data_IF_589296159316
#
_entry.id   IF_589296159316
#
_cell.length_a   1.000
_cell.length_b   1.000
_cell.length_c   1.000
_cell.angle_alpha   90.00
_cell.angle_beta   90.00
_cell.angle_gamma   90.00
#
_symmetry.space_group_name_H-M   'P 1'
#
loop_
_entity.id
_entity.type
_entity.pdbx_description
1 polymer ?
#
# COMPACT_ATOMS: atom_id res chain seq x y z
N UNK A 1 -24.00 7.05 -11.61
CA UNK A 1 -25.00 6.48 -10.76
C UNK A 1 -26.69 6.77 -11.21
N UNK A 2 -27.12 8.16 -11.06
CA UNK A 2 -27.95 8.45 -11.40
C UNK A 2 -29.09 8.35 -12.37
N UNK A 3 -28.03 8.18 -13.75
CA UNK A 3 -27.90 7.43 -15.03
C UNK A 3 -28.94 5.95 -15.07
N UNK A 4 -27.86 5.24 -14.18
CA UNK A 4 -28.47 4.18 -13.23
C UNK A 4 -29.74 4.23 -12.35
N UNK A 5 -29.89 4.75 -11.78
CA UNK A 5 -30.96 4.81 -11.11
C UNK A 5 -32.00 5.34 -11.77
N UNK A 6 -31.94 6.05 -12.83
CA UNK A 6 -33.05 6.12 -13.67
C UNK A 6 -33.40 5.49 -15.04
N UNK A 7 -32.50 4.33 -14.95
CA UNK A 7 -33.45 3.38 -16.37
C UNK A 7 -34.20 2.79 -16.44
N UNK A 8 -35.00 2.67 -15.49
CA UNK A 8 -36.43 2.32 -15.54
C UNK A 8 -37.19 3.31 -15.91
N UNK A 9 -37.50 4.10 -15.30
CA UNK A 9 -38.19 5.31 -16.31
C UNK A 9 -37.77 5.93 -17.63
N UNK A 10 -36.31 5.83 -17.82
CA UNK A 10 -36.16 6.12 -19.42
C UNK A 10 -36.59 4.82 -20.47
N UNK A 11 -36.32 3.58 -19.78
CA UNK A 11 -36.78 2.96 -20.85
C UNK A 11 -38.34 2.95 -20.94
N UNK A 12 -39.31 2.41 -20.16
CA UNK A 12 -40.68 3.04 -19.94
C UNK A 12 -41.11 4.17 -21.19
N UNK A 13 -40.30 4.96 -20.98
CA UNK A 13 -40.48 6.51 -22.02
C UNK A 13 -40.19 6.02 -23.27
N UNK A 14 -39.32 5.22 -23.94
CA UNK A 14 -38.55 5.42 -25.03
C UNK A 14 -38.79 3.68 -25.76
N UNK A 15 -39.30 2.70 -24.78
CA UNK A 15 -39.01 1.29 -25.65
C UNK A 15 -39.84 1.06 -25.87
N UNK A 16 -40.00 0.00 -27.63
CA UNK A 16 -40.99 -1.07 -28.33
C UNK A 16 -41.83 -1.69 -27.50
N UNK A 17 -42.94 -1.72 -27.50
CA UNK A 17 -44.27 -2.74 -26.45
C UNK A 17 -43.36 -3.69 -26.58
N UNK A 18 -43.33 -4.31 -24.98
CA UNK A 18 -42.88 -5.40 -24.64
C UNK A 18 -41.47 -5.42 -24.08
N UNK A 19 -40.44 -4.63 -24.47
CA UNK A 19 -39.30 -4.96 -24.42
C UNK A 19 -38.89 -4.26 -22.78
N UNK A 20 -39.93 -3.35 -22.42
CA UNK A 20 -39.78 -2.48 -21.04
C UNK A 20 -40.21 -3.67 -20.37
N UNK A 21 -40.90 -5.00 -20.34
CA UNK A 21 -41.43 -5.94 -19.62
C UNK A 21 -40.30 -6.41 -19.56
N UNK A 22 -39.58 -7.10 -20.57
CA UNK A 22 -38.62 -7.66 -20.84
C UNK A 22 -36.80 -7.67 -19.94
N UNK A 23 -36.67 -6.64 -19.81
CA UNK A 23 -35.61 -6.22 -19.39
C UNK A 23 -35.63 -5.45 -18.03
N UNK A 24 -36.70 -5.32 -17.73
CA UNK A 24 -37.35 -4.82 -16.28
C UNK A 24 -36.12 -5.72 -15.22
N UNK A 25 -36.54 -7.07 -14.96
CA UNK A 25 -35.64 -7.31 -13.99
C UNK A 25 -33.60 -7.04 -13.47
N UNK A 26 -32.99 -6.79 -14.86
CA UNK A 26 -31.99 -6.34 -15.51
C UNK A 26 -32.39 -4.59 -14.50
N UNK A 27 -32.96 -3.78 -15.21
CA UNK A 27 -33.40 -2.23 -15.52
C UNK A 27 -33.74 -1.57 -13.67
N UNK A 28 -34.07 -2.77 -13.40
CA UNK A 28 -34.53 -2.48 -11.59
C UNK A 28 -33.31 -2.47 -10.87
N UNK A 29 -32.87 -4.14 -10.88
CA UNK A 29 -31.34 -4.19 -10.41
C UNK A 29 -30.10 -3.10 -10.49
N UNK A 30 -30.16 -2.66 -12.07
CA UNK A 30 -29.00 -1.39 -12.46
C UNK A 30 -29.53 -0.68 -11.47
N UNK A 31 -30.83 -0.16 -11.23
CA UNK A 31 -31.17 1.47 -11.04
C UNK A 31 -31.40 1.46 -9.34
N UNK A 32 -31.11 -0.01 -8.57
CA UNK A 32 -30.84 -0.29 -7.18
C UNK A 32 -29.44 0.24 -6.93
N UNK A 33 -28.45 -0.39 -8.14
CA UNK A 33 -26.98 0.05 -8.32
C UNK A 33 -26.86 0.96 -8.23
N UNK A 34 -27.54 1.98 -9.30
CA UNK A 34 -27.76 3.79 -9.27
C UNK A 34 -27.71 4.14 -7.70
N UNK A 35 -28.62 3.67 -7.43
CA UNK A 35 -29.36 4.15 -5.60
C UNK A 35 -28.26 4.23 -4.87
N UNK A 36 -27.72 3.21 -4.91
CA UNK A 36 -26.88 2.39 -3.69
C UNK A 36 -25.93 3.48 -4.28
N UNK A 37 -24.91 3.30 -5.34
CA UNK A 37 -23.47 4.01 -5.81
C UNK A 37 -23.86 5.87 -5.27
N UNK A 38 -25.19 6.41 -5.50
CA UNK A 38 -25.58 7.89 -5.08
C UNK A 38 -25.31 7.99 -3.57
N UNK A 39 -26.03 6.99 -2.67
CA UNK A 39 -25.61 6.69 -1.04
C UNK A 39 -24.30 6.98 -0.41
N UNK A 40 -23.75 6.06 -1.52
CA UNK A 40 -22.01 5.83 -1.50
C UNK A 40 -21.41 7.11 -1.43
N UNK A 41 -21.48 8.08 -2.97
CA UNK A 41 -20.82 9.01 -2.97
C UNK A 41 -21.31 10.16 -2.14
N UNK A 42 -22.99 10.05 -1.15
CA UNK A 42 -23.24 10.90 -0.61
C UNK A 42 -22.74 11.04 1.17
N UNK A 43 -22.37 9.57 1.55
CA UNK A 43 -22.01 8.98 2.88
C UNK A 43 -20.27 9.95 2.48
N UNK A 44 -19.45 9.45 1.29
CA UNK A 44 -18.02 9.62 1.32
C UNK A 44 -18.30 11.35 1.56
N UNK A 45 -19.05 12.06 0.99
CA UNK A 45 -18.77 13.24 1.20
C UNK A 45 -19.25 14.03 2.01
N UNK A 46 -20.21 13.62 2.76
CA UNK A 46 -20.43 13.83 4.29
C UNK A 46 -19.87 13.46 5.17
N UNK A 47 -18.71 12.66 4.83
CA UNK A 47 -17.83 12.14 5.81
C UNK A 47 -16.54 13.55 5.28
N UNK A 48 -16.02 13.53 3.93
CA UNK A 48 -15.46 14.32 3.76
C UNK A 48 -15.64 15.91 4.48
N UNK A 49 -16.78 15.96 4.84
CA UNK A 49 -17.00 17.40 5.52
C UNK A 49 -17.04 17.25 6.63
N UNK A 50 -16.88 16.40 7.80
CA UNK A 50 -17.16 16.02 8.92
C UNK A 50 -18.91 16.56 9.36
N UNK A 51 -19.50 15.97 8.25
CA UNK A 51 -20.75 15.49 8.80
C UNK A 51 -21.12 14.29 8.99
N UNK A 52 -21.32 14.08 10.90
CA UNK A 52 -21.08 12.84 10.82
C UNK A 52 -22.93 12.39 11.02
N UNK A 53 -23.85 12.90 11.03
CA UNK A 53 -24.93 12.81 10.75
C UNK A 53 -25.77 12.42 9.73
N UNK A 54 -25.59 13.36 8.78
CA UNK A 54 -25.65 13.09 6.87
C UNK A 54 -24.75 11.51 6.50
N UNK A 55 -23.74 11.51 7.51
CA UNK A 55 -22.94 10.02 6.80
C UNK A 55 -23.81 9.14 7.38
N UNK A 56 -23.94 9.29 8.94
CA UNK A 56 -24.72 7.92 9.26
C UNK A 56 -26.19 7.89 8.86
N UNK A 57 -27.43 8.84 8.04
CA UNK A 57 -28.08 8.58 7.38
C UNK A 57 -27.77 7.98 6.12
N UNK A 58 -26.51 8.56 5.45
CA UNK A 58 -25.98 8.38 3.99
C UNK A 58 -26.04 6.63 3.94
N UNK A 59 -25.38 5.80 5.20
CA UNK A 59 -24.87 4.86 5.50
C UNK A 59 -26.31 4.06 5.66
N UNK A 60 -27.25 4.37 6.74
CA UNK A 60 -28.17 3.56 6.78
C UNK A 60 -29.60 3.11 5.57
N UNK A 61 -29.32 4.47 4.68
CA UNK A 61 -30.06 4.51 3.76
C UNK A 61 -29.60 3.35 2.59
N UNK A 62 -28.15 3.59 2.35
CA UNK A 62 -27.00 2.24 1.71
C UNK A 62 -27.36 1.09 2.48
N UNK A 63 -27.03 1.04 3.48
CA UNK A 63 -27.44 -0.97 4.39
C UNK A 63 -28.57 -1.29 4.11
N UNK A 64 -30.10 -0.09 3.54
CA UNK A 64 -30.84 -0.85 3.59
C UNK A 64 -31.23 -0.86 1.58
N UNK A 65 -30.83 -0.12 0.97
CA UNK A 65 -30.86 -0.33 -0.53
C UNK A 65 -29.86 -1.56 -0.68
N UNK A 66 -28.41 -2.09 0.03
CA UNK A 66 -27.51 -3.33 -0.29
C UNK A 66 -28.08 -4.05 0.32
N UNK A 67 -29.02 -4.31 1.14
CA UNK A 67 -29.89 -6.11 1.58
C UNK A 67 -31.35 -6.05 0.70
N UNK A 68 -31.51 -5.02 0.23
CA UNK A 68 -32.59 -5.36 -1.26
C UNK A 68 -31.39 -5.56 -2.79
N UNK A 69 -30.72 -5.17 -3.02
CA UNK A 69 -29.55 -6.02 -3.78
C UNK A 69 -28.96 -6.90 -3.99
N UNK A 70 -29.00 -7.78 -2.47
CA UNK A 70 -28.13 -9.18 -2.38
C UNK A 70 -29.21 -10.07 -2.49
N UNK A 71 -30.37 -9.71 -2.24
CA UNK A 71 -31.89 -10.51 -2.83
C UNK A 71 -31.49 -11.30 -3.86
N UNK A 72 -30.88 -11.30 -4.59
CA UNK A 72 -29.70 -11.55 -5.85
C UNK A 72 -31.50 -12.56 -7.08
N UNK A 73 -31.89 -11.99 -7.77
CA UNK A 73 -32.78 -12.49 -9.21
C UNK A 73 -31.85 -12.17 -10.41
N UNK A 74 -31.31 -11.23 -10.63
CA UNK A 74 -30.07 -11.25 -11.91
C UNK A 74 -29.09 -10.38 -11.29
N UNK A 75 -27.61 -10.92 -11.79
CA UNK A 75 -26.04 -10.27 -12.23
C UNK A 75 -26.49 -9.22 -13.23
N UNK A 76 -25.41 -7.99 -12.79
CA UNK A 76 -25.01 -6.77 -14.08
C UNK A 76 -24.28 -6.24 -13.26
N UNK A 77 -23.32 -6.27 -13.66
CA UNK A 77 -21.76 -5.65 -13.44
C UNK A 77 -20.93 -6.09 -12.75
N UNK A 78 -20.90 -8.19 -12.83
CA UNK A 78 -19.84 -8.88 -11.98
C UNK A 78 -18.41 -7.91 -12.39
N UNK A 79 -18.02 -7.94 -10.54
CA UNK A 79 -16.71 -7.35 -10.18
C UNK A 79 -16.31 -5.79 -9.83
N UNK A 80 -17.42 -4.87 -10.57
CA UNK A 80 -17.37 -4.10 -10.59
C UNK A 80 -17.77 -3.31 -9.51
N UNK A 81 -19.28 -3.37 -9.34
CA UNK A 81 -20.09 -2.30 -8.53
C UNK A 81 -19.91 -3.14 -6.98
N UNK A 82 -20.11 -3.82 -6.77
CA UNK A 82 -20.03 -4.57 -5.33
C UNK A 82 -18.61 -4.43 -4.40
N UNK A 83 -17.62 -4.54 -5.12
CA UNK A 83 -16.28 -4.27 -4.49
C UNK A 83 -15.88 -2.63 -4.34
N UNK A 84 -16.56 -1.56 -5.15
CA UNK A 84 -16.63 -0.05 -5.04
C UNK A 84 -17.47 0.13 -3.61
N UNK A 85 -18.71 -0.47 -3.40
CA UNK A 85 -19.87 -0.59 -2.55
C UNK A 85 -18.92 -1.04 -0.99
N UNK A 86 -18.38 -2.05 -1.28
CA UNK A 86 -17.27 -3.03 -0.18
C UNK A 86 -16.48 -1.54 -0.07
N UNK A 87 -16.10 -0.92 -0.37
CA UNK A 87 -14.81 -0.06 -0.26
C UNK A 87 -15.19 1.26 0.54
N UNK A 88 -16.52 1.48 0.05
CA UNK A 88 -17.33 2.72 1.08
C UNK A 88 -17.46 2.19 2.28
N UNK A 89 -18.21 1.31 2.11
CA UNK A 89 -18.51 0.46 3.46
C UNK A 89 -17.32 0.69 4.58
N UNK A 90 -16.09 0.22 4.45
CA UNK A 90 -14.73 -0.29 4.70
C UNK A 90 -14.04 1.41 5.77
N UNK A 91 -14.79 2.42 4.50
CA UNK A 91 -13.89 3.39 4.84
C UNK A 91 -15.12 4.04 5.66
N UNK A 92 -16.40 4.15 5.67
CA UNK A 92 -16.88 4.30 6.79
C UNK A 92 -17.22 3.77 7.99
N UNK A 93 -16.53 2.29 7.93
CA UNK A 93 -16.20 2.09 9.45
C UNK A 93 -15.15 2.40 9.96
N UNK A 94 -13.90 2.60 9.21
CA UNK A 94 -12.58 3.11 9.45
C UNK A 94 -13.14 4.91 10.11
N UNK A 95 -13.67 5.81 9.55
CA UNK A 95 -14.51 6.77 9.88
C UNK A 95 -14.97 6.55 11.41
N UNK A 96 -15.73 5.68 11.18
CA UNK A 96 -16.83 5.46 13.00
C UNK A 96 -15.72 5.29 14.03
N UNK A 97 -14.42 4.67 13.30
CA UNK A 97 -13.76 3.95 14.17
C UNK A 97 -14.11 2.86 14.74
N UNK A 98 -14.63 1.96 13.88
CA UNK A 98 -14.96 0.27 14.20
C UNK A 98 -13.94 -0.52 13.92
N UNK A 99 -12.94 -0.37 13.06
CA UNK A 99 -11.85 -1.04 12.79
C UNK A 99 -10.62 -0.94 13.64
N UNK A 100 -10.22 -2.15 14.02
CA UNK A 100 -9.41 -2.10 15.38
C UNK A 100 -9.30 -2.13 16.75
N UNK A 101 -10.65 -2.48 17.35
CA UNK A 101 -11.08 -1.95 18.81
C UNK A 101 -10.40 -2.90 19.77
N UNK A 102 -9.97 -2.33 20.22
CA UNK A 102 -9.29 -2.71 21.46
C UNK A 102 -9.38 -3.81 22.23
N UNK A 103 -10.04 -4.41 22.09
CA UNK A 103 -10.87 -5.58 22.87
C UNK A 103 -12.39 -5.55 23.66
N UNK A 104 -12.83 -4.31 23.14
CA UNK A 104 -13.57 -4.18 24.09
C UNK A 104 -15.19 -5.03 23.86
N UNK A 105 -16.15 -5.40 24.83
CA UNK A 105 -17.01 -6.42 24.99
C UNK A 105 -18.61 -5.37 24.73
N UNK A 106 -19.54 -5.29 24.44
CA UNK A 106 -20.62 -5.22 24.51
C UNK A 106 -21.23 -5.82 25.38
N UNK A 107 -21.86 -5.81 26.69
CA UNK A 107 -22.80 -6.06 27.51
C UNK A 107 -24.09 -5.78 26.97
N UNK A 108 -24.72 -7.29 26.79
CA UNK A 108 -26.45 -7.20 26.76
C UNK A 108 -27.06 -7.23 28.12
N UNK A 109 -27.44 -5.86 28.67
CA UNK A 109 -28.11 -5.30 29.83
C UNK A 109 -29.68 -5.11 29.75
N UNK A 110 -30.06 -4.97 28.28
CA UNK A 110 -31.72 -5.79 28.59
C UNK A 110 -32.20 -3.74 28.42
N UNK A 111 -31.63 -2.93 29.31
CA UNK A 111 -31.91 -2.21 30.20
C UNK A 111 -30.79 -0.71 29.48
N UNK A 112 -29.78 -0.58 28.77
CA UNK A 112 -29.09 -0.13 28.40
C UNK A 112 -27.87 -0.82 27.17
N UNK A 113 -27.54 -0.13 26.36
CA UNK A 113 -26.40 -0.72 25.68
C UNK A 113 -25.30 -0.19 26.08
N UNK A 114 -24.09 -1.47 26.68
CA UNK A 114 -23.23 -0.96 27.40
C UNK A 114 -21.89 -1.47 26.90
N UNK A 115 -20.64 -0.83 26.47
CA UNK A 115 -19.20 -1.47 26.23
C UNK A 115 -18.30 -1.27 27.57
N UNK A 116 -17.91 -2.69 27.82
CA UNK A 116 -16.78 -2.82 28.72
C UNK A 116 -15.73 -2.54 28.12
N UNK A 117 -14.87 -1.90 28.71
CA UNK A 117 -13.20 -1.88 28.34
C UNK A 117 -12.46 -2.55 28.81
N UNK A 118 -11.08 -3.23 28.23
CA UNK A 118 -10.16 -4.34 28.62
C UNK A 118 -9.95 -3.70 30.19
N UNK A 119 -9.30 -2.16 30.00
CA UNK A 119 -8.60 -1.77 31.34
C UNK A 119 -9.45 -0.23 31.41
N UNK A 120 -9.18 0.46 32.42
CA UNK A 120 -9.51 1.86 33.01
C UNK A 120 -8.57 2.69 32.00
N UNK A 121 -8.94 3.50 31.19
CA UNK A 121 -8.39 4.14 29.85
C UNK A 121 -8.77 5.42 29.98
N UNK A 122 -8.50 6.85 29.85
CA UNK A 122 -8.52 8.11 29.36
C UNK A 122 -9.54 7.94 27.92
N UNK A 123 -10.07 8.68 28.29
CA UNK A 123 -11.43 9.32 26.99
C UNK A 123 -10.69 10.05 26.30
N UNK A 124 -10.65 10.28 24.74
CA UNK A 124 -10.50 11.41 23.91
C UNK A 124 -12.09 12.03 23.46
N UNK A 125 -12.97 11.07 23.71
CA UNK A 125 -14.30 11.81 23.02
C UNK A 125 -15.13 9.77 22.78
N UNK A 126 -16.54 10.52 22.91
CA UNK A 126 -17.21 9.31 22.21
C UNK A 126 -18.31 9.24 21.10
N UNK A 127 -18.50 8.44 20.19
CA UNK A 127 -19.42 8.23 18.73
C UNK A 127 -20.41 7.54 19.14
N UNK A 128 -21.82 7.80 19.38
CA UNK A 128 -22.90 7.08 19.16
C UNK A 128 -23.41 7.26 17.95
N UNK A 129 -23.80 6.00 17.22
CA UNK A 129 -24.99 6.05 16.30
C UNK A 129 -26.49 5.21 16.71
N UNK A 130 -27.56 5.67 16.80
CA UNK A 130 -28.39 4.91 17.18
C UNK A 130 -29.51 5.66 15.97
N UNK A 131 -30.70 4.77 15.94
CA UNK A 131 -31.75 5.14 15.08
C UNK A 131 -32.03 6.60 15.41
N UNK A 132 -32.96 7.97 14.42
CA UNK A 132 -33.09 9.27 14.23
C UNK A 132 -34.06 8.80 15.49
N UNK A 133 -34.41 9.87 16.25
CA UNK A 133 -35.58 10.36 17.39
C UNK A 133 -34.97 9.21 18.60
N UNK A 134 -34.19 8.55 19.09
CA UNK A 134 -33.88 7.88 20.42
C UNK A 134 -33.44 8.87 20.91
N UNK A 135 -33.97 8.49 21.95
CA UNK A 135 -33.54 9.53 23.34
C UNK A 135 -32.47 8.81 24.81
N UNK A 136 -31.60 9.28 25.26
CA UNK A 136 -31.08 8.86 26.45
C UNK A 136 -29.57 9.99 26.62
N UNK A 137 -28.94 8.89 27.70
CA UNK A 137 -28.02 9.58 28.29
C UNK A 137 -26.52 8.58 27.63
N UNK A 138 -25.42 9.04 27.38
CA UNK A 138 -24.23 8.54 27.42
C UNK A 138 -23.19 8.96 28.84
N UNK A 139 -22.58 7.43 29.34
CA UNK A 139 -22.32 7.79 30.36
C UNK A 139 -21.08 7.04 30.63
N UNK A 140 -20.44 6.97 31.63
CA UNK A 140 -18.68 6.75 31.30
C UNK A 140 -18.62 6.25 33.27
N UNK A 141 -18.53 5.25 32.95
CA UNK A 141 -18.07 4.49 34.33
C UNK A 141 -16.69 5.03 35.10
N UNK A 142 -16.75 5.40 35.77
CA UNK A 142 -15.16 6.19 36.75
C UNK A 142 -14.92 5.33 37.54
N UNK A 143 -13.99 4.38 37.76
CA UNK A 143 -13.39 3.85 38.87
C UNK A 143 -13.55 4.55 40.30
N UNK A 144 -14.53 4.25 41.12
CA UNK A 144 -14.86 5.30 43.07
C UNK A 144 -15.73 6.14 42.72
N UNK A 145 -16.05 6.50 41.67
CA UNK A 145 -17.11 8.17 40.92
C UNK A 145 -18.42 7.10 40.88
N UNK A 146 -18.19 5.74 39.85
CA UNK A 146 -19.54 5.56 38.73
C UNK A 146 -19.52 5.99 37.89
N UNK A 147 -21.30 5.99 37.76
CA UNK A 147 -21.29 5.96 36.35
C UNK A 147 -21.33 7.84 36.28
N UNK A 148 -21.03 8.09 35.58
CA UNK A 148 -20.54 9.99 35.18
C UNK A 148 -21.55 9.87 33.83
N UNK A 149 -22.30 10.83 33.94
CA UNK A 149 -23.03 11.71 32.26
C UNK A 149 -21.98 12.22 31.93
N UNK A 150 -21.76 11.82 30.20
CA UNK A 150 -21.01 12.47 29.31
C UNK A 150 -21.93 13.57 28.69
N UNK A 151 -22.75 13.30 28.40
CA UNK A 151 -23.50 13.87 27.06
C UNK A 151 -25.24 13.18 26.64
N UNK A 152 -26.05 13.78 26.56
CA UNK A 152 -27.19 13.61 25.58
C UNK A 152 -27.19 13.09 24.27
N UNK A 153 -27.67 11.89 23.87
CA UNK A 153 -28.49 11.49 22.97
C UNK A 153 -28.92 12.79 21.87
N UNK A 154 -28.08 13.08 20.47
CA UNK A 154 -28.86 14.01 20.10
C UNK A 154 -29.92 12.78 18.74
N UNK A 155 -30.64 13.64 18.40
CA UNK A 155 -32.37 13.18 18.00
C UNK A 155 -32.10 12.98 16.53
N UNK A 156 -30.98 13.29 15.77
CA UNK A 156 -30.45 12.90 14.59
C UNK A 156 -30.22 11.52 14.34
N UNK A 157 -29.62 10.97 15.87
CA UNK A 157 -29.09 10.12 15.48
C UNK A 157 -27.73 9.98 15.40
N UNK A 158 -26.44 10.96 15.34
CA UNK A 158 -25.51 10.85 15.27
C UNK A 158 -25.13 11.91 16.29
N UNK A 159 -24.47 11.30 17.63
CA UNK A 159 -23.90 12.13 19.20
C UNK A 159 -22.37 11.87 18.96
N UNK A 160 -21.55 13.13 18.78
CA UNK A 160 -20.19 12.52 19.20
C UNK A 160 -19.80 14.13 19.52
N UNK A 161 -19.20 13.55 20.67
CA UNK A 161 -18.45 14.81 21.71
C UNK A 161 -17.34 14.37 22.46
N UNK A 162 -16.65 15.21 22.89
CA UNK A 162 -15.28 15.08 23.05
C UNK A 162 -15.56 14.97 24.60
N UNK A 163 -14.59 14.22 25.51
CA UNK A 163 -14.38 13.64 26.64
C UNK A 163 -13.45 13.26 27.15
N UNK A 164 -12.45 14.42 27.09
CA UNK A 164 -10.94 14.65 27.40
C UNK A 164 -11.45 14.70 29.29
N UNK A 165 -10.03 13.88 29.80
CA UNK A 165 -9.99 13.99 31.38
C UNK A 165 -11.14 12.88 32.43
N UNK A 166 -11.91 12.11 31.14
CA UNK A 166 -12.01 11.00 32.16
C UNK A 166 -11.28 9.71 31.61
N UNK A 167 -11.30 8.96 32.73
CA UNK A 167 -11.11 7.79 33.15
C UNK A 167 -11.58 6.61 33.82
N UNK A 168 -12.04 5.81 32.32
CA UNK A 168 -12.98 5.20 32.11
C UNK A 168 -12.76 3.46 31.91
N UNK A 169 -14.05 2.60 32.81
CA UNK A 169 -13.85 0.72 32.62
C UNK A 169 -14.77 0.82 31.37
N UNK A 170 -15.65 1.34 31.38
CA UNK A 170 -17.12 1.50 30.64
C UNK A 170 -17.68 2.59 30.27
N UNK A 171 -18.47 2.03 29.36
CA UNK A 171 -19.09 3.14 28.53
C UNK A 171 -20.56 2.13 28.53
N UNK A 172 -21.87 3.54 28.08
CA UNK A 172 -22.86 3.15 28.87
C UNK A 172 -24.04 3.98 27.58
N UNK A 173 -25.10 3.42 27.14
CA UNK A 173 -25.88 4.49 26.62
C UNK A 173 -27.23 4.16 27.38
N UNK A 174 -27.99 5.06 28.06
CA UNK A 174 -28.91 4.58 28.93
C UNK A 174 -30.16 5.37 28.51
N UNK A 175 -31.35 4.62 28.51
CA UNK A 175 -32.67 5.20 27.79
C UNK A 175 -33.61 4.28 27.99
N UNK A 176 -34.86 4.46 27.24
CA UNK A 176 -35.80 3.54 26.81
C UNK A 176 -35.86 3.02 25.96
N UNK A 177 -35.13 3.23 25.11
CA UNK A 177 -34.72 2.86 23.60
C UNK A 177 -33.55 2.10 23.60
N UNK A 178 -32.58 1.95 24.40
CA UNK A 178 -31.46 1.56 24.78
C UNK A 178 -31.11 0.31 23.58
N UNK A 179 -31.95 -0.44 22.91
CA UNK A 179 -32.07 -1.48 21.84
C UNK A 179 -31.99 -0.89 20.67
N UNK A 180 -32.25 0.39 20.33
CA UNK A 180 -31.95 1.25 19.14
C UNK A 180 -30.98 1.74 19.39
N UNK A 181 -29.79 1.40 19.54
CA UNK A 181 -28.21 2.10 19.57
C UNK A 181 -27.37 0.91 18.40
N UNK A 182 -27.36 1.48 17.77
CA UNK A 182 -26.64 0.39 16.40
C UNK A 182 -25.24 0.51 16.70
N UNK A 183 -24.46 1.60 17.72
CA UNK A 183 -23.10 1.07 18.09
C UNK A 183 -22.64 2.73 19.12
N UNK A 184 -21.76 1.96 20.20
CA UNK A 184 -20.94 3.29 21.08
C UNK A 184 -19.81 2.56 20.96
N UNK A 185 -19.05 4.13 20.65
CA UNK A 185 -16.87 3.74 20.09
C UNK A 185 -16.94 4.52 20.91
N UNK A 186 -15.67 4.41 21.94
CA UNK A 186 -14.83 5.38 22.79
C UNK A 186 -13.51 5.38 21.58
N UNK A 187 -13.43 6.61 22.10
CA UNK A 187 -11.85 7.14 21.57
C UNK A 187 -11.12 7.14 22.58
N UNK A 188 -9.51 7.02 22.54
CA UNK A 188 -8.73 7.02 23.34
C UNK A 188 -7.75 8.10 23.52
N UNK A 189 -7.04 8.76 24.77
CA UNK A 189 -6.30 9.53 24.83
C UNK A 189 -4.80 8.69 24.85
N UNK A 190 -4.57 7.70 25.42
CA UNK A 190 -3.39 6.80 25.87
C UNK A 190 -3.13 5.98 23.99
N UNK A 191 -3.62 6.31 23.02
CA UNK A 191 -3.95 5.00 21.88
C UNK A 191 -2.61 6.35 20.87
N UNK A 192 -2.22 5.41 20.19
CA UNK A 192 -1.55 5.89 18.66
C UNK A 192 -2.38 6.83 18.29
N UNK A 193 -2.08 8.10 17.99
CA UNK A 193 -2.82 8.68 16.87
C UNK A 193 -3.50 8.54 15.81
N UNK A 194 -2.12 7.88 15.11
CA UNK A 194 -2.52 7.21 13.60
C UNK A 194 -1.60 5.74 13.57
N UNK A 195 -2.77 5.17 12.65
CA UNK A 195 -1.54 3.78 12.42
C UNK A 195 -0.54 4.11 11.03
N UNK A 196 0.30 4.04 10.84
CA UNK A 196 1.54 3.76 9.73
C UNK A 196 2.06 2.36 9.88
N UNK A 197 2.12 2.63 8.42
CA UNK A 197 2.48 1.23 7.61
C UNK A 197 3.33 1.88 5.94
N UNK A 198 4.26 1.65 5.85
CA UNK A 198 5.33 1.65 4.42
C UNK A 198 4.63 0.33 3.65
N UNK A 199 4.25 0.69 2.23
CA UNK A 199 4.12 -0.03 1.43
C UNK A 199 5.15 -0.95 1.01
N UNK A 200 6.35 -0.48 1.41
CA UNK A 200 7.65 -1.67 0.93
C UNK A 200 8.50 -1.20 2.58
N UNK A 201 8.92 -2.32 3.35
CA UNK A 201 9.69 -2.19 4.35
C UNK A 201 11.14 -1.56 3.75
N UNK A 202 11.03 -1.57 2.30
CA UNK A 202 12.83 -1.54 1.55
C UNK A 202 12.59 -0.54 0.99
N UNK A 203 13.70 0.31 0.42
CA UNK A 203 14.03 1.21 -0.01
C UNK A 203 15.90 1.06 -0.87
N UNK A 204 14.97 0.96 -2.22
CA UNK A 204 16.91 0.73 -3.05
C UNK A 204 17.22 2.12 -3.62
N UNK A 205 18.34 2.29 -3.27
CA UNK A 205 19.13 4.01 -3.55
C UNK A 205 20.62 3.81 -3.92
N UNK A 206 20.73 4.08 -5.19
CA UNK A 206 22.40 4.16 -5.84
C UNK A 206 22.88 5.44 -5.13
N UNK A 207 24.42 5.26 -4.30
CA UNK A 207 24.69 6.14 -3.42
C UNK A 207 24.92 7.00 -4.61
N UNK A 208 24.95 8.27 -4.43
CA UNK A 208 25.17 9.75 -5.28
C UNK A 208 24.18 9.67 -6.36
N UNK A 209 22.99 9.13 -6.17
CA UNK A 209 22.14 8.99 -7.35
C UNK A 209 20.55 10.03 -6.88
N UNK A 210 19.79 9.65 -7.94
CA UNK A 210 18.43 9.64 -7.48
C UNK A 210 17.65 9.47 -6.56
N UNK A 211 16.90 10.31 -6.23
CA UNK A 211 15.78 9.48 -4.24
C UNK A 211 15.04 8.74 -5.51
N UNK A 212 15.14 7.42 -4.47
CA UNK A 212 13.85 6.75 -4.53
C UNK A 212 13.02 7.24 -3.91
N UNK A 213 11.59 6.44 -4.56
CA UNK A 213 10.19 6.99 -3.72
C UNK A 213 9.71 5.94 -3.32
N UNK A 214 9.16 6.05 -1.73
CA UNK A 214 8.45 4.98 -1.20
C UNK A 214 7.12 5.94 -0.63
N UNK A 215 5.70 4.63 -0.59
CA UNK A 215 4.83 5.66 0.08
C UNK A 215 4.39 4.78 1.42
N UNK A 216 4.14 5.53 2.81
CA UNK A 216 4.03 5.68 3.92
C UNK A 216 2.42 5.50 3.51
N UNK A 217 1.70 4.70 4.23
CA UNK A 217 0.41 4.79 4.77
C UNK A 217 -0.43 5.73 5.86
N UNK A 218 -0.86 6.31 5.92
CA UNK A 218 -1.23 6.83 7.21
C UNK A 218 -2.78 6.58 7.37
N UNK A 219 -3.46 6.25 8.32
CA UNK A 219 -5.02 6.30 8.80
C UNK A 219 -5.01 7.00 10.22
N UNK A 220 -6.24 7.67 10.17
CA UNK A 220 -6.14 8.47 11.37
C UNK A 220 -7.05 7.92 12.58
N UNK A 221 -6.81 7.42 14.18
CA UNK A 221 -7.44 6.84 15.00
C UNK A 221 -7.49 7.33 15.86
N UNK A 222 -8.36 9.22 15.55
CA UNK A 222 -8.97 10.41 16.24
C UNK A 222 -10.08 10.47 16.01
N UNK A 223 -10.95 10.76 17.20
CA UNK A 223 -12.42 11.59 16.36
C UNK A 223 -12.33 12.72 15.84
N UNK A 224 -10.98 13.20 15.02
CA UNK A 224 -10.98 14.52 14.55
C UNK A 224 -9.77 14.19 13.02
N UNK A 225 -8.97 15.53 12.80
CA UNK A 225 -8.47 15.36 11.79
C UNK A 225 -7.03 15.14 12.87
N UNK A 226 -5.94 14.53 12.13
CA UNK A 226 -4.95 14.30 12.94
C UNK A 226 -3.98 15.09 11.83
N UNK A 227 -2.47 15.63 12.59
CA UNK A 227 -2.09 16.32 11.90
C UNK A 227 -0.21 16.15 11.95
N UNK A 228 0.39 16.34 11.29
CA UNK A 228 2.04 15.99 12.05
C UNK A 228 2.72 15.58 10.91
N UNK A 229 4.22 15.59 11.63
CA UNK A 229 5.13 15.57 10.09
C UNK A 229 5.19 13.61 10.65
N UNK A 230 5.75 13.14 8.95
CA UNK A 230 6.02 12.03 9.24
C UNK A 230 7.70 11.85 9.47
N UNK A 231 8.56 11.89 10.29
CA UNK A 231 9.71 12.21 10.83
C UNK A 231 10.55 10.65 10.46
N UNK A 232 12.17 11.11 10.23
CA UNK A 232 12.52 9.74 9.94
C UNK A 232 13.85 9.79 10.63
N UNK A 233 14.57 9.08 11.61
CA UNK A 233 15.64 8.89 12.33
C UNK A 233 17.07 8.50 11.07
N UNK A 234 17.42 9.06 10.79
CA UNK A 234 18.43 9.30 9.73
C UNK A 234 19.88 8.95 9.94
N UNK A 235 20.64 7.35 9.92
CA UNK A 235 21.69 7.44 9.15
C UNK A 235 22.98 8.52 9.00
N UNK A 236 23.92 9.10 9.45
CA UNK A 236 24.84 10.04 8.60
C UNK A 236 25.23 9.77 7.06
N UNK A 237 24.30 10.33 6.25
CA UNK A 237 24.79 10.85 4.95
C UNK A 237 23.21 10.17 4.34
N UNK A 238 22.75 9.52 5.04
CA UNK A 238 21.25 9.11 4.65
C UNK A 238 19.88 10.32 4.50
N UNK A 239 19.55 10.44 3.71
CA UNK A 239 18.38 11.24 3.64
C UNK A 239 17.06 10.73 3.33
N UNK A 240 15.97 11.02 4.54
CA UNK A 240 14.68 10.72 4.26
C UNK A 240 13.49 12.41 4.55
N UNK A 241 13.26 12.51 3.30
CA UNK A 241 12.04 13.80 3.36
C UNK A 241 10.94 13.16 2.98
N UNK A 242 10.12 13.35 3.57
CA UNK A 242 8.37 13.77 3.47
C UNK A 242 7.76 15.05 3.70
N UNK A 243 6.37 14.87 3.22
CA UNK A 243 5.85 16.79 3.75
C UNK A 243 6.47 17.14 4.62
N UNK A 244 6.37 18.16 5.07
CA UNK A 244 7.00 19.04 6.57
C UNK A 244 5.25 18.93 7.56
N UNK A 245 4.01 18.66 6.97
CA UNK A 245 2.88 18.65 7.55
C UNK A 245 2.36 17.60 6.23
N UNK A 246 1.58 16.43 7.82
CA UNK A 246 0.36 15.60 6.68
C UNK A 246 -0.56 16.08 7.56
N UNK A 247 -2.10 15.73 6.72
CA UNK A 247 -2.93 16.29 7.10
C UNK A 247 -3.92 14.90 7.15
N UNK A 248 -4.40 14.06 7.93
CA UNK A 248 -5.13 13.17 8.11
C UNK A 248 -6.53 13.22 8.64
N UNK A 249 -7.55 13.55 7.87
CA UNK A 249 -9.38 13.33 7.99
C UNK A 249 -9.49 12.38 8.69
N UNK A 250 -10.18 12.30 9.66
CA UNK A 250 -10.86 11.26 10.71
C UNK A 250 -11.33 10.05 9.80
N UNK A 251 -10.40 8.59 9.81
CA UNK A 251 -10.31 7.55 9.74
C UNK A 251 -10.30 7.15 8.57
N UNK A 252 -9.01 8.19 7.57
CA UNK A 252 -9.11 8.34 6.08
C UNK A 252 -7.82 8.04 6.12
N UNK A 253 -7.37 6.84 5.22
CA UNK A 253 -5.99 6.78 4.74
C UNK A 253 -5.20 7.23 3.51
N UNK A 254 -4.34 8.29 4.35
CA UNK A 254 -3.59 9.15 3.81
C UNK A 254 -2.46 8.39 3.03
N UNK A 255 -1.64 8.69 1.62
CA UNK A 255 -0.39 7.97 1.07
C UNK A 255 0.53 9.10 0.94
N UNK A 256 1.63 9.07 2.10
CA UNK A 256 2.64 9.92 1.74
C UNK A 256 3.66 9.70 0.92
N UNK A 257 4.03 10.14 0.05
CA UNK A 257 4.86 10.00 -0.45
C UNK A 257 6.10 10.10 0.09
N UNK A 258 7.37 9.03 0.31
CA UNK A 258 8.78 9.33 1.33
C UNK A 258 9.85 8.76 0.38
N UNK A 259 10.61 10.17 0.22
CA UNK A 259 12.23 10.39 -1.01
C UNK A 259 12.99 9.75 -0.39
N UNK A 260 14.12 8.56 -0.64
CA UNK A 260 14.98 8.54 0.36
C UNK A 260 16.38 8.55 -0.94
N UNK A 261 17.02 9.80 -0.25
CA UNK A 261 18.53 9.58 -0.89
C UNK A 261 19.75 9.10 -0.20
N UNK A 262 21.25 8.59 -0.47
CA UNK A 262 22.01 8.23 -0.53
C UNK A 262 23.17 9.06 -0.52
N UNK A 263 23.52 10.22 0.48
CA UNK A 263 25.03 11.15 -0.11
C UNK A 263 25.98 10.11 -0.67
N UNK A 264 27.21 11.39 -1.61
CA UNK A 264 28.42 10.67 -1.55
C UNK A 264 28.99 10.07 -0.23
N UNK A 265 30.08 8.84 -0.36
CA UNK A 265 30.63 8.61 0.52
C UNK A 265 30.35 7.52 1.26
N UNK A 266 28.66 7.61 1.79
CA UNK A 266 28.28 6.62 2.69
C UNK A 266 28.64 4.70 1.79
N UNK A 267 29.18 4.16 2.82
CA UNK A 267 29.68 2.66 2.46
C UNK A 267 27.48 1.72 1.85
N UNK A 268 28.51 0.92 0.31
CA UNK A 268 27.62 0.29 0.36
C UNK A 268 27.07 -0.36 1.46
N UNK A 269 25.46 -1.24 1.25
CA UNK A 269 25.08 -1.78 2.62
C UNK A 269 23.53 -1.60 3.10
N UNK A 270 22.98 -2.07 4.03
CA UNK A 270 22.07 -2.07 4.46
C UNK A 270 21.59 -1.16 5.56
N UNK A 271 20.93 -0.31 5.89
CA UNK A 271 20.69 0.99 7.16
C UNK A 271 19.24 0.57 7.48
N UNK A 272 19.09 0.63 8.78
CA UNK A 272 17.52 1.04 9.34
C UNK A 272 17.61 2.49 9.96
N UNK A 273 16.19 2.67 8.98
CA UNK A 273 15.54 4.00 9.11
C UNK A 273 14.17 3.94 9.98
N UNK A 274 14.74 4.06 11.37
CA UNK A 274 13.03 4.30 11.71
C UNK A 274 12.01 5.62 11.32
N UNK A 275 10.97 4.97 10.84
CA UNK A 275 9.93 6.25 10.39
C UNK A 275 8.99 6.35 10.89
N UNK A 276 8.45 7.62 11.70
CA UNK A 276 7.57 7.88 12.86
C UNK A 276 6.24 8.82 12.77
N UNK A 277 5.09 8.67 13.05
CA UNK A 277 3.94 9.59 12.88
C UNK A 277 3.38 9.14 13.96
N UNK A 278 2.70 9.77 14.76
CA UNK A 278 1.53 9.87 15.41
C UNK A 278 1.72 8.96 16.46
N UNK A 279 2.99 8.75 17.11
CA UNK A 279 2.79 7.58 18.58
C UNK A 279 3.68 6.77 17.74
N UNK A 280 3.78 6.51 16.60
CA UNK A 280 3.70 4.92 15.71
C UNK A 280 5.75 4.76 15.21
N UNK A 281 5.75 3.99 15.08
CA UNK A 281 7.59 3.86 14.87
C UNK A 281 7.26 2.24 13.59
N UNK A 282 7.85 2.82 12.26
CA UNK A 282 7.61 1.57 11.42
C UNK A 282 9.58 1.50 10.72
N UNK A 283 9.78 0.40 10.36
CA UNK A 283 11.27 0.73 10.03
C UNK A 283 11.57 0.46 8.58
N UNK A 284 12.23 1.52 7.95
CA UNK A 284 12.35 1.39 6.52
C UNK A 284 13.75 1.02 6.58
N UNK A 285 13.73 -0.06 5.89
CA UNK A 285 15.67 -0.70 5.31
C UNK A 285 15.90 -0.27 4.34
N UNK A 286 17.10 0.74 4.10
CA UNK A 286 17.48 1.77 2.98
C UNK A 286 18.63 0.62 2.51
N UNK A 287 18.53 0.28 1.10
CA UNK A 287 20.06 -0.47 0.68
C UNK A 287 20.74 0.81 0.05
N UNK A 288 21.84 0.57 0.39
CA UNK A 288 22.70 1.98 -0.54
C UNK A 288 23.41 0.49 -1.52
N UNK A 289 23.33 1.11 -2.80
CA UNK A 289 24.13 0.43 -3.94
C UNK A 289 25.31 1.37 -4.26
N UNK A 290 26.48 0.85 -4.76
CA UNK A 290 27.44 1.78 -5.46
C UNK A 290 26.88 2.43 -6.60
N UNK A 291 27.83 3.31 -7.00
CA UNK A 291 27.52 3.97 -8.36
C UNK A 291 28.17 3.00 -9.34
N UNK A 292 27.20 3.17 -10.87
CA UNK A 292 28.07 2.80 -11.44
C UNK A 292 28.31 3.27 -12.64
N UNK A 293 28.78 2.65 -13.66
CA UNK A 293 29.22 3.22 -14.62
C UNK A 293 29.92 2.47 -16.30
N UNK A 294 30.06 3.35 -17.28
CA UNK A 294 30.85 2.37 -18.37
C UNK A 294 29.31 1.58 -19.34
N UNK A 295 29.60 1.15 -20.10
CA UNK A 295 28.93 0.21 -21.20
C UNK A 295 28.11 -0.46 -20.45
N UNK A 296 26.74 -1.30 -21.04
CA UNK A 296 26.51 -2.39 -21.14
C UNK A 296 27.25 -3.83 -20.75
N UNK A 297 27.56 -4.29 -20.08
CA UNK A 297 28.79 -5.56 -19.63
C UNK A 297 28.55 -7.00 -20.34
N UNK A 298 26.82 -6.93 -20.63
CA UNK A 298 25.89 -8.28 -20.83
C UNK A 298 26.15 -7.98 -22.86
N UNK A 299 26.06 -7.21 -23.59
CA UNK A 299 26.01 -6.61 -24.72
C UNK A 299 27.57 -7.65 -25.72
N UNK A 300 28.12 -7.67 -24.98
CA UNK A 300 29.27 -8.47 -25.52
C UNK A 300 30.00 -10.04 -24.76
N UNK A 301 29.19 -10.36 -24.07
CA UNK A 301 28.67 -11.46 -23.21
C UNK A 301 28.48 -12.86 -24.20
N UNK A 302 28.58 -14.05 -23.43
CA UNK A 302 28.11 -15.12 -24.42
C UNK A 302 26.60 -15.57 -23.58
N UNK A 303 25.56 -15.33 -23.68
CA UNK A 303 24.27 -15.78 -23.65
C UNK A 303 24.07 -16.78 -24.01
N UNK A 304 23.24 -18.12 -22.69
CA UNK A 304 22.65 -19.15 -22.73
C UNK A 304 21.13 -19.08 -21.83
N UNK A 305 20.52 -20.12 -22.30
CA UNK A 305 19.27 -20.45 -21.05
C UNK A 305 19.22 -21.94 -21.10
N UNK A 306 18.53 -22.08 -20.02
CA UNK A 306 17.71 -23.46 -19.44
C UNK A 306 17.63 -24.27 -20.57
N UNK A 307 16.20 -23.52 -21.48
CA UNK A 307 15.63 -23.84 -22.61
C UNK A 307 14.70 -22.61 -23.48
N UNK A 308 14.84 -22.63 -24.78
CA UNK A 308 14.01 -21.42 -25.64
C UNK A 308 12.64 -22.21 -26.02
N UNK A 309 11.43 -21.69 -25.78
CA UNK A 309 10.51 -21.46 -26.24
C UNK A 309 10.29 -21.99 -28.02
N UNK A 310 11.00 -21.48 -28.31
CA UNK A 310 11.21 -21.27 -29.96
C UNK A 310 12.56 -21.01 -30.57
N UNK A 311 12.95 -21.36 -31.53
CA UNK A 311 14.26 -21.15 -31.80
C UNK A 311 14.61 -19.51 -32.45
N UNK A 312 13.32 -19.25 -32.47
CA UNK A 312 13.03 -17.50 -32.53
C UNK A 312 13.10 -16.49 -31.78
N UNK A 313 13.10 -17.16 -30.53
CA UNK A 313 13.15 -16.41 -29.24
C UNK A 313 14.81 -16.81 -28.20
N UNK A 314 15.92 -16.87 -28.93
CA UNK A 314 16.68 -17.94 -28.29
C UNK A 314 17.76 -16.52 -27.00
N UNK A 315 18.40 -17.52 -26.54
CA UNK A 315 18.92 -16.65 -25.33
C UNK A 315 19.68 -15.17 -26.00
N UNK A 316 20.39 -15.12 -26.61
CA UNK A 316 21.12 -14.21 -27.15
C UNK A 316 20.25 -13.00 -27.46
N UNK A 317 18.97 -13.29 -28.05
CA UNK A 317 18.15 -11.72 -27.92
C UNK A 317 18.15 -11.06 -26.85
N UNK A 318 18.09 -11.55 -25.64
CA UNK A 318 18.17 -10.77 -24.69
C UNK A 318 19.48 -9.39 -24.27
N UNK A 319 20.48 -10.10 -24.94
CA UNK A 319 21.69 -9.51 -25.12
C UNK A 319 22.10 -8.89 -26.24
N UNK A 320 21.26 -8.66 -27.40
CA UNK A 320 21.92 -8.33 -28.31
C UNK A 320 21.55 -6.39 -28.65
N UNK A 321 20.45 -5.92 -27.76
CA UNK A 321 20.05 -4.83 -27.26
C UNK A 321 19.23 -3.86 -28.59
N UNK A 322 18.68 -5.50 -29.20
CA UNK A 322 17.61 -4.63 -30.22
C UNK A 322 16.38 -4.69 -29.45
N UNK A 323 15.48 -3.80 -29.36
CA UNK A 323 14.39 -3.71 -28.20
C UNK A 323 13.00 -4.11 -29.17
N UNK A 324 13.55 -5.10 -30.15
CA UNK A 324 11.93 -5.91 -31.11
C UNK A 324 12.51 -7.36 -30.65
N UNK A 325 13.35 -7.69 -30.21
CA UNK A 325 13.89 -8.85 -29.81
C UNK A 325 13.88 -9.65 -28.67
N UNK A 326 13.49 -10.83 -28.24
CA UNK A 326 13.26 -11.22 -26.73
C UNK A 326 13.43 -12.58 -26.93
N UNK A 327 14.70 -12.80 -25.71
CA UNK A 327 14.42 -14.00 -24.93
C UNK A 327 13.31 -14.43 -24.63
N UNK A 328 12.50 -15.92 -24.47
CA UNK A 328 11.70 -16.95 -23.86
C UNK A 328 11.78 -17.92 -23.74
N UNK A 329 11.11 -18.43 -22.36
CA UNK A 329 11.41 -19.64 -22.00
C UNK A 329 10.30 -20.47 -22.29
N UNK A 330 10.33 -22.13 -22.42
CA UNK A 330 9.16 -22.96 -21.92
C UNK A 330 8.58 -22.72 -20.45
N UNK A 331 6.79 -22.72 -20.65
CA UNK A 331 5.82 -22.36 -20.02
C UNK A 331 6.23 -23.18 -18.41
N UNK A 332 6.78 -22.79 -17.84
CA UNK A 332 7.30 -23.78 -17.11
C UNK A 332 8.41 -22.69 -15.44
N UNK A 333 7.93 -23.09 -14.33
CA UNK A 333 8.40 -22.15 -13.54
C UNK A 333 10.50 -22.96 -13.17
N UNK A 334 11.05 -22.23 -12.77
CA UNK A 334 12.65 -21.95 -12.32
C UNK A 334 13.55 -22.52 -13.92
N UNK A 335 13.04 -22.09 -14.86
CA UNK A 335 13.52 -21.60 -16.32
C UNK A 335 14.73 -20.31 -15.75
N UNK A 336 16.04 -20.45 -16.57
CA UNK A 336 17.13 -19.11 -16.30
C UNK A 336 17.63 -18.54 -17.50
N UNK A 337 18.19 -17.61 -17.66
CA UNK A 337 18.77 -16.94 -18.48
C UNK A 337 20.16 -16.57 -17.68
N UNK A 338 21.20 -16.97 -18.58
CA UNK A 338 22.54 -16.40 -18.01
C UNK A 338 23.24 -15.85 -19.16
N UNK A 339 24.58 -14.97 -18.82
CA UNK A 339 25.46 -14.88 -19.52
C UNK A 339 26.83 -15.39 -19.12
N UNK A 340 27.67 -15.23 -19.75
CA UNK A 340 29.42 -14.90 -19.64
C UNK A 340 30.17 -13.84 -19.76
N UNK A 341 30.20 -13.13 -19.10
CA UNK A 341 30.37 -11.76 -19.27
C UNK A 341 32.26 -11.78 -19.74
N UNK A 342 32.49 -11.09 -20.83
CA UNK A 342 34.29 -10.75 -21.62
C UNK A 342 34.82 -11.08 -20.73
N UNK A 343 34.58 -10.30 -19.51
CA UNK A 343 35.94 -9.96 -18.55
C UNK A 343 35.41 -10.05 -17.01
N UNK A 344 35.55 -10.05 -15.86
CA UNK A 344 34.95 -10.24 -14.62
C UNK A 344 35.14 -9.19 -14.41
N UNK A 345 33.93 -8.90 -13.91
CA UNK A 345 33.68 -7.05 -13.14
C UNK A 345 32.91 -7.48 -11.66
N UNK A 346 33.07 -6.30 -11.16
CA UNK A 346 32.14 -5.90 -9.98
C UNK A 346 31.45 -5.58 -10.87
N UNK A 347 29.91 -6.16 -10.39
CA UNK A 347 28.73 -5.40 -10.99
C UNK A 347 27.97 -4.82 -9.73
N UNK A 348 27.60 -3.56 -9.76
CA UNK A 348 27.05 -2.61 -9.41
C UNK A 348 24.82 -2.79 -9.62
N UNK A 349 24.85 -3.08 -10.86
CA UNK A 349 23.32 -3.03 -11.23
C UNK A 349 23.02 -3.99 -12.35
N UNK A 350 21.91 -4.34 -12.53
CA UNK A 350 21.32 -5.20 -13.49
C UNK A 350 20.01 -4.46 -13.69
N UNK A 351 19.99 -4.46 -15.12
CA UNK A 351 19.01 -3.84 -15.74
C UNK A 351 17.86 -5.19 -16.15
N UNK A 352 16.84 -4.96 -16.37
CA UNK A 352 15.60 -6.11 -16.52
C UNK A 352 14.62 -5.41 -17.71
N UNK A 353 14.69 -5.61 -18.55
CA UNK A 353 13.19 -5.69 -19.39
C UNK A 353 12.50 -6.64 -19.93
N UNK A 354 11.68 -7.04 -18.80
CA UNK A 354 10.50 -8.11 -18.87
C UNK A 354 9.10 -7.58 -20.15
N UNK A 355 8.88 -8.83 -20.96
CA UNK A 355 7.69 -8.71 -21.50
C UNK A 355 6.25 -8.92 -20.54
N UNK A 356 5.16 -8.74 -20.89
CA UNK A 356 4.12 -9.34 -20.01
C UNK A 356 4.38 -10.93 -19.52
N UNK A 357 5.11 -11.72 -20.07
CA UNK A 357 5.27 -12.68 -19.72
C UNK A 357 6.69 -12.50 -18.90
N UNK A 358 6.53 -12.12 -17.33
CA UNK A 358 7.70 -11.43 -16.80
C UNK A 358 7.41 -13.11 -15.45
N UNK A 359 8.59 -12.74 -14.41
CA UNK A 359 8.75 -13.45 -13.23
C UNK A 359 8.23 -12.84 -12.07
N UNK A 360 7.02 -13.21 -11.22
CA UNK A 360 7.12 -13.25 -10.33
C UNK A 360 7.82 -13.03 -8.96
N UNK A 361 8.42 -13.83 -9.09
CA UNK A 361 9.56 -14.40 -8.30
C UNK A 361 11.13 -14.35 -8.91
N UNK A 362 11.93 -14.33 -8.74
CA UNK A 362 13.47 -14.34 -9.25
C UNK A 362 14.43 -14.31 -8.73
N UNK A 363 15.62 -14.55 -8.72
CA UNK A 363 17.31 -14.37 -7.83
C UNK A 363 18.03 -13.88 -9.29
N UNK A 364 18.91 -12.89 -9.49
CA UNK A 364 19.72 -12.41 -9.78
C UNK A 364 21.06 -13.34 -8.94
N UNK A 365 21.81 -14.27 -9.53
CA UNK A 365 22.73 -14.65 -9.28
C UNK A 365 24.26 -14.63 -10.19
N UNK A 366 25.20 -14.47 -9.54
CA UNK A 366 26.87 -14.81 -10.28
C UNK A 366 27.39 -15.35 -9.79
N UNK A 367 28.38 -16.06 -10.73
CA UNK A 367 29.63 -16.89 -10.15
C UNK A 367 30.85 -16.17 -11.16
N UNK A 368 31.86 -16.92 -10.49
CA UNK A 368 33.13 -16.91 -10.91
C UNK A 368 33.78 -17.72 -12.33
N UNK A 369 33.23 -18.80 -12.13
CA UNK A 369 33.46 -20.32 -12.92
C UNK A 369 32.07 -21.08 -13.74
N UNK A 370 31.11 -20.51 -13.28
CA UNK A 370 30.01 -21.13 -13.97
C UNK A 370 29.20 -21.90 -13.84
N UNK A 371 29.60 -22.48 -12.37
CA UNK A 371 29.21 -23.76 -11.95
C UNK A 371 29.12 -23.96 -10.17
N UNK A 372 29.17 -23.24 -9.54
CA UNK A 372 29.25 -22.12 -8.26
C UNK A 372 28.91 -21.05 -8.35
N UNK A 373 27.46 -20.75 -8.04
CA UNK A 373 26.56 -20.28 -7.86
C UNK A 373 26.32 -19.09 -6.61
N UNK A 374 26.12 -17.98 -6.63
CA UNK A 374 25.41 -17.15 -5.26
C UNK A 374 24.58 -16.39 -5.63
N UNK A 375 23.63 -15.89 -4.93
CA UNK A 375 22.20 -15.36 -5.01
C UNK A 375 23.02 -13.79 -4.51
N UNK A 376 23.13 -13.08 -5.37
CA UNK A 376 23.40 -11.55 -5.52
C UNK A 376 22.54 -10.70 -5.02
N UNK A 377 21.11 -11.21 -5.67
CA UNK A 377 19.79 -10.46 -4.82
C UNK A 377 18.49 -11.52 -4.92
N UNK A 378 17.60 -11.11 -4.60
CA UNK A 378 15.84 -11.85 -4.43
C UNK A 378 15.29 -10.92 -4.25
N UNK A 379 14.03 -11.29 -5.26
CA UNK A 379 13.01 -10.47 -5.62
C UNK A 379 11.79 -11.26 -5.93
N UNK A 380 10.48 -10.86 -4.59
CA UNK A 380 9.69 -11.71 -4.40
C UNK A 380 8.24 -11.16 -5.41
N UNK A 381 8.84 -9.73 -5.83
CA UNK A 381 7.96 -8.90 -6.04
C UNK A 381 7.77 -8.69 -7.29
N UNK A 382 7.98 -8.87 -8.11
CA UNK A 382 8.38 -9.03 -9.42
C UNK A 382 7.12 -8.23 -10.43
N UNK A 383 7.40 -7.34 -11.13
CA UNK A 383 6.08 -6.11 -11.43
C UNK A 383 6.11 -6.38 -13.06
N UNK A 384 6.88 -7.17 -13.65
CA UNK A 384 7.50 -7.14 -15.36
C UNK A 384 8.13 -5.45 -15.75
N UNK A 385 7.56 -5.21 -17.30
CA UNK A 385 8.26 -4.07 -17.76
C UNK A 385 9.74 -3.89 -17.45
N UNK A 386 10.28 -2.77 -16.79
CA UNK A 386 11.73 -2.58 -16.87
C UNK A 386 11.73 -2.59 -14.94
N UNK A 387 13.21 -3.10 -15.08
CA UNK A 387 13.20 -3.39 -13.62
C UNK A 387 14.50 -3.32 -13.61
N UNK A 388 15.07 -2.33 -12.21
CA UNK A 388 16.10 -2.50 -11.63
C UNK A 388 17.05 -3.02 -10.10
N UNK A 389 17.62 -3.55 -10.28
CA UNK A 389 18.31 -4.61 -9.56
C UNK A 389 19.95 -3.90 -8.59
N UNK A 390 19.76 -3.40 -7.98
CA UNK A 390 21.01 -2.67 -7.75
C UNK A 390 22.07 -3.83 -6.97
N UNK A 391 23.56 -4.22 -7.03
CA UNK A 391 23.67 -4.89 -6.72
C UNK A 391 25.70 -4.46 -6.29
N UNK A 392 26.23 -5.05 -5.10
CA UNK A 392 27.61 -4.94 -4.78
C UNK A 392 28.35 -6.09 -5.28
N UNK A 393 28.42 -7.04 -6.62
CA UNK A 393 28.95 -8.10 -6.87
C UNK A 393 30.41 -8.05 -7.16
N UNK A 394 31.31 -8.96 -6.58
CA UNK A 394 32.60 -8.46 -6.81
C UNK A 394 32.94 -9.60 -7.90
N UNK A 395 34.42 -9.99 -8.54
CA UNK A 395 34.42 -10.84 -9.36
C UNK A 395 33.41 -11.43 -10.08
N UNK A 396 32.64 -11.02 -10.81
CA UNK A 396 31.39 -11.66 -11.49
C UNK A 396 31.73 -11.94 -12.80
N UNK A 397 31.91 -13.08 -13.10
CA UNK A 397 32.53 -13.69 -14.82
C UNK A 397 31.19 -14.25 -15.29
N UNK A 398 30.41 -14.55 -14.36
CA UNK A 398 28.81 -15.30 -15.06
C UNK A 398 27.89 -14.72 -14.13
N UNK A 399 26.93 -14.24 -15.03
CA UNK A 399 25.86 -13.06 -14.12
C UNK A 399 24.33 -14.76 -14.63
N UNK A 400 23.48 -14.51 -14.18
CA UNK A 400 22.12 -15.76 -14.04
C UNK A 400 20.84 -14.83 -13.07
N UNK A 401 19.91 -14.73 -14.50
CA UNK A 401 18.80 -14.83 -14.14
C UNK A 401 17.59 -15.92 -13.87
N UNK A 402 17.59 -16.14 -12.51
CA UNK A 402 16.58 -17.61 -12.43
C UNK A 402 15.17 -17.33 -11.66
N UNK A 403 14.65 -17.09 -12.87
CA UNK A 403 13.13 -17.21 -12.49
C UNK A 403 12.58 -17.96 -11.54
N UNK A 404 11.88 -17.99 -10.18
CA UNK A 404 11.38 -18.68 -9.61
C UNK A 404 9.86 -19.38 -9.31
N UNK A 405 9.56 -18.05 -9.91
CA UNK A 405 7.84 -18.30 -10.13
C UNK A 405 6.70 -17.07 -11.13
N UNK A 406 6.87 -17.70 -12.33
CA UNK A 406 6.03 -17.23 -12.89
C UNK A 406 4.88 -16.57 -12.97
N UNK A 407 4.65 -15.22 -13.40
CA UNK A 407 3.48 -13.77 -13.21
C UNK A 407 2.33 -14.72 -14.05
N UNK A 408 2.64 -15.44 -15.07
CA UNK A 408 1.72 -15.62 -16.22
C UNK A 408 1.61 -17.26 -16.62
N UNK A 409 0.62 -18.01 -17.39
CA UNK A 409 0.76 -19.41 -17.84
C UNK A 409 1.71 -19.33 -18.81
N UNK A 410 2.14 -18.60 -19.20
CA UNK A 410 3.38 -18.72 -20.40
C UNK A 410 4.83 -18.41 -19.55
N UNK A 411 5.74 -18.80 -20.20
CA UNK A 411 7.55 -18.96 -19.49
C UNK A 411 7.56 -17.30 -18.94
N UNK A 412 8.74 -17.07 -19.04
CA UNK A 412 9.74 -16.38 -18.65
C UNK A 412 9.74 -15.60 -20.31
N UNK A 413 10.11 -14.28 -20.55
CA UNK A 413 10.37 -13.65 -21.73
C UNK A 413 10.82 -12.28 -21.24
N UNK A 414 12.34 -12.01 -21.67
CA UNK A 414 13.03 -10.84 -21.38
C UNK A 414 13.72 -10.51 -22.81
N UNK A 415 13.11 -8.80 -23.02
CA UNK A 415 13.58 -7.97 -24.20
C UNK A 415 15.08 -7.59 -24.26
N UNK A 416 15.57 -7.31 -22.74
CA UNK A 416 17.10 -6.71 -22.88
C UNK A 416 17.15 -7.14 -20.89
N UNK A 417 18.79 -7.73 -20.86
CA UNK A 417 19.22 -7.94 -19.73
C UNK A 417 20.44 -7.05 -19.87
N UNK A 418 20.76 -6.04 -18.59
CA UNK A 418 22.03 -5.09 -18.94
C UNK A 418 22.32 -5.39 -17.80
N UNK A 419 24.26 -5.35 -17.65
CA UNK A 419 24.68 -5.50 -16.34
C UNK A 419 25.83 -4.09 -16.66
N UNK A 420 25.87 -3.27 -15.33
CA UNK A 420 26.76 -2.21 -15.49
C UNK A 420 27.92 -2.26 -14.14
N UNK A 421 29.01 -1.96 -14.75
CA UNK A 421 30.34 -2.06 -13.76
C UNK A 421 29.67 -1.07 -12.70
N UNK A 422 30.62 -1.13 -11.12
CA UNK A 422 30.48 -0.21 -10.25
C UNK A 422 32.00 0.88 -10.34
N UNK A 423 31.18 2.02 -10.77
CA UNK A 423 32.15 3.41 -10.74
C UNK A 423 33.24 3.15 -9.68
N UNK A 424 34.26 2.84 -9.85
CA UNK A 424 35.31 2.79 -9.27
C UNK A 424 36.06 4.00 -9.02
N UNK A 425 36.39 4.60 -8.01
CA UNK A 425 36.93 5.72 -7.62
C UNK A 425 38.15 5.98 -7.68
N UNK A 426 39.27 5.95 -8.33
CA UNK A 426 40.81 5.72 -8.71
C UNK A 426 41.52 6.13 -7.23
N UNK A 427 42.24 4.90 -6.82
CA UNK A 427 42.43 5.43 -5.30
C UNK A 427 43.97 6.38 -5.61
N UNK A 428 44.04 7.06 -4.42
CA UNK A 428 45.16 8.24 -4.69
C UNK A 428 46.23 8.15 -4.99
N UNK A 429 46.95 6.44 -4.42
CA UNK A 429 48.19 6.11 -4.68
C UNK A 429 48.88 5.83 -5.87
N UNK A 430 47.50 5.58 -7.19
CA UNK A 430 48.52 5.50 -8.74
C UNK A 430 48.96 7.47 -9.41
N UNK A 431 48.12 8.32 -8.86
CA UNK A 431 48.50 9.66 -8.60
C UNK A 431 49.66 10.13 -8.19
N UNK A 432 50.19 9.20 -7.34
CA UNK A 432 51.52 10.12 -6.12
C UNK A 432 52.83 9.23 -7.08
N UNK A 433 52.44 7.54 -7.73
CA UNK A 433 53.18 6.83 -8.25
C UNK A 433 53.39 7.71 -9.42
N UNK A 434 52.53 8.24 -10.47
CA UNK A 434 52.84 8.69 -11.55
C UNK A 434 53.19 9.70 -11.38
N UNK A 435 53.31 10.59 -9.83
CA UNK A 435 53.96 12.23 -10.02
C UNK A 435 54.95 11.41 -9.78
N UNK A 436 55.46 10.69 -8.79
CA UNK A 436 57.32 9.96 -8.48
C UNK A 436 57.37 9.50 -9.77
N UNK A 437 56.97 8.57 -10.48
CA UNK A 437 57.54 9.13 -12.20
C UNK A 437 57.89 10.14 -13.21
N UNK A 438 57.07 10.81 -13.02
CA UNK A 438 57.76 12.14 -13.60
C UNK A 438 58.72 13.05 -12.83
N UNK A 439 59.16 12.77 -11.81
CA UNK A 439 60.16 13.68 -11.46
C UNK A 439 61.44 13.53 -12.44
N UNK A 440 62.39 14.24 -13.00
CA UNK A 440 63.40 13.62 -13.40
C UNK A 440 64.40 13.62 -12.66
N UNK A 441 65.22 12.85 -13.17
CA UNK A 441 66.46 12.85 -11.56
C UNK A 441 67.18 13.61 -11.68
N UNK A 442 67.79 14.41 -10.60
CA UNK A 442 68.67 15.60 -10.44
C UNK A 442 69.72 14.44 -10.17
N UNK A 443 70.51 14.79 -11.52
CA UNK A 443 71.84 14.21 -11.37
C UNK A 443 72.78 15.88 -11.14
#
# INVERSE_FOLDING_TARGET
FSVMRATPERLADSAPAGLGEEVRPWSEQLARYGQAGELAVDLLAAQARGDGAAAWHAERALRAVRAETSRKKVTVGDGVLDPFLDQVVKTADSWHGTVGGDGEKVADTGSAYTVVLPRVRPLAGVTVRTDPGVSGTVEARVPGKGWQPVTRLEPDGWTDVESSGLRADALRVSGPEAERVDRLVPWYEDGAEAALRLGRGEADAEIDGEASVITARLTAHRPGTVRGALRARTPKGIEVSAPEESVLPRGTEVRIPVSVRVAEGVRPGSYEVPVEFGGRSATLTVRAFPPTTGPDLVRSGRASSSADETEDFPARAAADGDPESRWSSPAEDNAWWQTELPEPARVGRVELHWQDAYAAAYRVQVSKDGRIWRTAATVKDGKGGRERVGLDAKDVRYLRVQGDKRATEYGYSLFSVEAYAVAEKEKPREKEKERERERPGRD
#
